data_IF_921758029325
#
_entry.id   IF_921758029325
#
_cell.length_a   1.000
_cell.length_b   1.000
_cell.length_c   1.000
_cell.angle_alpha   90.00
_cell.angle_beta   90.00
_cell.angle_gamma   90.00
#
_symmetry.space_group_name_H-M   'P 1'
#
loop_
_entity.id
_entity.type
_entity.pdbx_description
1 polymer ?
#
# COMPACT_ATOMS: atom_id res chain seq x y z
N UNK A 1 -8.93 -1.51 1.28
CA UNK A 1 -8.24 -2.33 2.19
C UNK A 1 -6.49 -1.86 2.02
N UNK A 2 -5.42 -1.50 1.57
CA UNK A 2 -4.41 -0.69 1.52
C UNK A 2 -4.30 1.04 1.77
N UNK A 3 -4.92 1.68 1.52
CA UNK A 3 -5.13 3.10 1.70
C UNK A 3 -6.08 3.46 2.80
N UNK A 4 -7.34 2.48 2.86
CA UNK A 4 -8.08 2.85 4.20
C UNK A 4 -7.45 2.39 5.71
N UNK A 5 -6.46 1.12 5.46
CA UNK A 5 -5.75 0.14 6.78
C UNK A 5 -4.48 1.09 6.96
N UNK A 6 -3.95 1.97 5.80
CA UNK A 6 -2.66 2.65 6.15
C UNK A 6 -1.73 1.70 6.69
N UNK A 7 -1.27 0.54 6.35
CA UNK A 7 -1.04 -1.09 6.93
C UNK A 7 -0.70 -2.24 5.97
N UNK A 8 0.03 -2.21 5.67
CA UNK A 8 0.28 -3.75 4.64
C UNK A 8 -0.10 -4.66 4.69
N UNK A 9 0.44 -5.25 6.63
CA UNK A 9 0.21 -6.53 7.21
C UNK A 9 -1.55 -6.65 7.42
N UNK A 10 -1.91 -5.30 8.17
CA UNK A 10 -3.84 -5.48 7.89
C UNK A 10 -4.54 -5.46 6.59
N UNK A 11 -4.23 -5.07 5.82
CA UNK A 11 -4.02 -4.95 4.13
C UNK A 11 -4.32 -6.35 3.37
N UNK A 12 -2.99 -7.13 4.24
CA UNK A 12 -2.79 -8.88 3.61
C UNK A 12 -3.66 -9.12 3.95
N UNK A 13 -4.06 -9.56 5.46
CA UNK A 13 -4.83 -10.32 6.22
C UNK A 13 -6.29 -9.66 5.87
N UNK A 14 -6.95 -8.64 5.48
CA UNK A 14 -8.19 -8.10 5.23
C UNK A 14 -7.96 -8.60 3.24
N UNK A 15 -7.25 -8.77 2.37
CA UNK A 15 -7.19 -9.22 1.21
C UNK A 15 -7.05 -10.90 0.56
N UNK A 16 -6.90 -11.70 1.92
CA UNK A 16 -6.26 -13.01 2.59
C UNK A 16 -5.02 -13.21 1.44
N UNK A 17 -4.43 -12.22 1.53
CA UNK A 17 -2.94 -12.47 0.72
C UNK A 17 -2.19 -12.27 1.56
N UNK A 18 -1.37 -12.98 1.43
CA UNK A 18 0.52 -12.80 2.12
C UNK A 18 0.74 -11.12 1.93
N UNK A 19 1.62 -10.85 3.15
CA UNK A 19 1.93 -9.41 3.11
C UNK A 19 3.22 -8.72 1.83
N UNK A 20 4.19 -9.76 1.27
CA UNK A 20 4.91 -9.83 0.89
C UNK A 20 4.36 -9.51 -1.35
N UNK A 21 3.31 -10.57 -1.43
CA UNK A 21 1.76 -10.44 -2.37
C UNK A 21 0.93 -8.68 -2.33
N UNK A 22 0.62 -8.31 -1.54
CA UNK A 22 0.54 -6.84 -1.48
C UNK A 22 1.49 -6.26 -1.74
N UNK A 23 2.36 -5.71 -0.99
CA UNK A 23 3.75 -5.14 -1.23
C UNK A 23 4.10 -5.22 -2.87
N UNK A 24 4.01 -6.51 -3.32
CA UNK A 24 4.38 -6.31 -4.77
C UNK A 24 3.24 -5.66 -5.76
N UNK A 25 1.75 -6.05 -5.28
CA UNK A 25 0.61 -5.51 -6.05
C UNK A 25 0.68 -3.95 -5.69
N UNK A 26 1.05 -3.22 -4.49
CA UNK A 26 1.18 -1.97 -4.72
C UNK A 26 2.87 -1.27 -5.12
N UNK A 27 3.74 -1.66 -5.37
CA UNK A 27 4.76 -1.43 -6.13
C UNK A 27 4.63 -1.90 -7.72
N UNK A 28 3.86 -2.79 -8.17
CA UNK A 28 3.43 -2.64 -9.16
C UNK A 28 2.13 -1.72 -9.40
N UNK A 29 1.31 -1.18 -8.86
CA UNK A 29 0.64 -0.38 -9.20
C UNK A 29 1.15 1.29 -8.67
N UNK A 30 2.12 1.48 -8.18
CA UNK A 30 3.34 2.41 -8.17
C UNK A 30 3.83 2.81 -9.63
N UNK A 31 4.35 1.41 -10.57
CA UNK A 31 4.94 1.82 -11.51
C UNK A 31 4.56 2.12 -12.58
N UNK A 32 3.13 1.78 -12.54
CA UNK A 32 1.78 1.64 -13.58
C UNK A 32 1.26 3.09 -13.39
N UNK A 33 1.07 3.49 -12.36
CA UNK A 33 0.89 4.90 -12.27
C UNK A 33 2.02 6.47 -12.15
N UNK A 34 2.70 5.41 -12.39
CA UNK A 34 4.27 6.58 -12.34
C UNK A 34 4.28 7.37 -10.70
N UNK A 35 3.68 6.87 -9.72
CA UNK A 35 3.13 7.88 -9.09
C UNK A 35 3.71 6.73 -7.36
N UNK A 36 4.06 8.00 -6.31
CA UNK A 36 4.35 7.46 -4.97
C UNK A 36 3.21 7.43 -3.89
N UNK A 37 2.21 6.23 -4.58
CA UNK A 37 0.69 6.63 -3.96
C UNK A 37 0.76 6.85 -2.54
N UNK A 38 1.91 5.98 -1.81
CA UNK A 38 2.11 5.49 -0.51
C UNK A 38 3.58 6.07 -0.23
N UNK A 39 3.66 6.97 0.66
CA UNK A 39 5.19 7.06 1.49
C UNK A 39 5.52 6.32 3.31
N UNK A 40 6.44 5.93 3.07
CA UNK A 40 6.93 4.89 4.54
C UNK A 40 6.88 6.30 5.61
N UNK A 41 6.20 6.20 6.67
CA UNK A 41 5.78 7.41 7.68
C UNK A 41 6.18 6.58 8.43
N UNK A 42 7.20 6.23 9.14
CA UNK A 42 7.98 5.88 10.30
C UNK A 42 7.49 4.20 10.52
N UNK A 43 6.82 3.42 11.11
CA UNK A 43 6.48 1.50 11.07
C UNK A 43 5.18 1.62 10.01
N UNK A 44 4.84 2.72 9.58
CA UNK A 44 3.60 2.54 8.74
C UNK A 44 3.39 3.16 7.04
N UNK A 45 2.66 3.03 6.67
CA UNK A 45 2.57 3.60 5.26
C UNK A 45 1.59 4.94 5.22
N UNK A 46 1.86 5.90 5.09
CA UNK A 46 0.88 6.95 4.42
C UNK A 46 0.78 7.18 3.17
N UNK A 47 -0.52 7.20 2.87
CA UNK A 47 -1.29 7.91 1.41
C UNK A 47 -0.42 8.96 1.21
N UNK A 48 -0.26 9.39 -0.29
CA UNK A 48 -0.10 10.64 -0.51
C UNK A 48 -1.40 11.40 -1.42
N UNK A 49 -1.24 12.72 -1.19
CA UNK A 49 -2.09 13.46 -1.22
C UNK A 49 -3.27 13.55 -2.78
N UNK A 50 -2.38 12.26 -3.42
CA UNK A 50 -3.29 12.20 -4.85
C UNK A 50 -4.18 10.59 -4.63
N UNK A 51 -3.88 9.96 -3.54
CA UNK A 51 -4.48 8.42 -3.42
C UNK A 51 -5.38 9.26 -2.59
N UNK A 52 -5.83 10.20 -1.92
CA UNK A 52 -7.48 10.38 -1.51
C UNK A 52 -9.18 10.45 -2.38
#
# INVERSE_FOLDING_TARGET
>A
AVMQMQNITRAANSLGMSQPAVSNAVARLKVMFNDELFVRCGRGIQPTMRAR
#
